data_IF_373528704921
#
_entry.id   IF_373528704921
#
_cell.length_a   1.000
_cell.length_b   1.000
_cell.length_c   1.000
_cell.angle_alpha   90.00
_cell.angle_beta   90.00
_cell.angle_gamma   90.00
#
_symmetry.space_group_name_H-M   'P 1'
#
loop_
_entity.id
_entity.type
_entity.pdbx_description
1 polymer ?
#
# COMPACT_ATOMS: atom_id res chain seq x y z
N UNK A 1 -3.52 8.21 6.40
CA UNK A 1 -4.22 7.58 5.56
C UNK A 1 -3.49 6.36 4.88
N UNK A 2 -4.08 4.82 5.51
CA UNK A 2 -4.35 3.69 4.61
C UNK A 2 -4.60 3.02 3.82
N UNK A 3 -5.21 3.99 2.91
CA UNK A 3 -5.72 3.42 1.32
C UNK A 3 -5.30 3.36 0.10
N UNK A 4 -3.88 3.52 -0.31
CA UNK A 4 -3.12 3.80 -1.05
C UNK A 4 -2.40 2.81 -1.85
N UNK A 5 -2.49 1.40 -0.89
CA UNK A 5 -2.11 0.17 -1.20
C UNK A 5 -3.35 -0.58 -1.66
N UNK A 6 -4.46 -0.55 -1.37
CA UNK A 6 -5.53 -0.65 -1.99
C UNK A 6 -6.41 0.16 -3.21
N UNK A 7 -5.93 1.53 -3.21
CA UNK A 7 -5.91 2.18 -4.44
C UNK A 7 -4.91 1.78 -5.93
N UNK A 8 -3.79 1.31 -5.29
CA UNK A 8 -2.92 0.71 -5.71
C UNK A 8 -2.96 -0.48 -6.10
N UNK A 9 -3.56 -1.35 -5.91
CA UNK A 9 -4.07 -2.40 -5.92
C UNK A 9 -5.51 -2.58 -7.22
N UNK A 10 -6.03 -1.67 -7.24
CA UNK A 10 -7.20 -1.40 -7.87
C UNK A 10 -6.55 -0.73 -9.13
N UNK A 11 -5.88 -0.06 -9.09
CA UNK A 11 -5.25 0.45 -10.15
C UNK A 11 -4.26 -0.40 -11.32
N UNK A 12 -3.40 -1.02 -10.57
CA UNK A 12 -2.66 -2.71 -10.85
C UNK A 12 -3.78 -3.61 -11.77
N UNK A 13 -4.81 -3.83 -11.15
CA UNK A 13 -5.70 -4.53 -12.08
C UNK A 13 -6.00 -4.34 -13.06
N UNK A 14 -6.80 -2.69 -13.25
CA UNK A 14 -7.29 -2.13 -14.02
C UNK A 14 -6.12 -2.08 -15.29
N UNK A 15 -4.47 -1.56 -15.17
CA UNK A 15 -3.45 -1.93 -16.13
C UNK A 15 -3.83 -2.97 -16.59
N UNK A 16 -3.46 -4.11 -15.83
CA UNK A 16 -3.39 -5.74 -16.39
C UNK A 16 -4.76 -5.62 -17.70
N UNK A 17 -5.74 -5.46 -17.09
CA UNK A 17 -7.11 -5.74 -17.79
C UNK A 17 -6.93 -4.61 -19.49
N UNK A 18 -6.12 -3.29 -19.08
CA UNK A 18 -6.15 -2.88 -20.21
C UNK A 18 -4.99 -3.07 -21.06
N UNK A 19 -3.93 -4.16 -20.68
CA UNK A 19 -3.23 -4.33 -21.55
C UNK A 19 -1.75 -3.57 -21.34
N UNK A 20 -1.65 -2.73 -20.49
CA UNK A 20 -0.49 -1.84 -19.65
C UNK A 20 0.67 -2.27 -19.65
N UNK A 21 1.78 -1.76 -19.65
CA UNK A 21 2.89 -2.06 -18.85
C UNK A 21 3.26 -1.13 -17.96
N UNK A 22 2.86 0.02 -17.59
CA UNK A 22 3.97 0.37 -16.42
C UNK A 22 3.47 0.32 -15.10
N UNK A 23 4.26 0.86 -14.26
CA UNK A 23 4.57 0.49 -12.94
C UNK A 23 3.46 0.93 -11.99
N UNK A 24 2.98 0.35 -11.22
CA UNK A 24 1.98 1.22 -10.15
C UNK A 24 3.05 0.87 -8.91
N UNK A 25 3.34 1.91 -8.50
CA UNK A 25 3.87 2.39 -6.74
C UNK A 25 2.90 2.99 -5.87
N UNK A 26 2.99 2.48 -4.83
CA UNK A 26 1.83 2.85 -3.86
C UNK A 26 3.30 3.02 -2.48
N UNK A 27 3.02 4.43 -2.10
CA UNK A 27 3.80 4.98 -1.15
C UNK A 27 2.73 5.02 0.18
N UNK A 28 3.27 4.57 1.65
CA UNK A 28 2.53 4.34 2.27
C UNK A 28 3.40 4.64 3.76
N UNK A 29 3.03 5.65 4.87
CA UNK A 29 3.96 5.80 6.06
C UNK A 29 4.02 4.36 6.65
N UNK A 30 4.81 4.42 7.88
CA UNK A 30 4.92 3.58 9.13
C UNK A 30 3.64 3.84 9.78
N UNK A 31 2.70 5.06 10.11
CA UNK A 31 1.48 5.05 10.87
C UNK A 31 0.29 4.54 10.41
N UNK A 32 0.50 4.72 9.32
CA UNK A 32 -0.60 4.08 8.22
C UNK A 32 -0.83 2.85 7.98
N UNK A 33 0.30 2.32 8.07
CA UNK A 33 0.79 0.63 8.01
C UNK A 33 0.23 -0.24 9.38
N UNK A 34 -0.51 0.30 10.33
CA UNK A 34 -1.15 0.02 11.23
C UNK A 34 -2.71 -0.28 11.08
N UNK A 35 -2.90 0.31 10.30
CA UNK A 35 -4.36 0.28 9.86
C UNK A 35 -5.14 -1.39 9.00
N UNK A 36 -5.81 -1.85 9.66
CA UNK A 36 -6.30 -3.21 8.80
C UNK A 36 -6.56 -3.25 7.33
N UNK A 37 -6.91 -2.29 6.73
CA UNK A 37 -7.16 -1.97 5.10
C UNK A 37 -5.96 -2.30 4.40
N UNK A 38 -4.45 -1.63 5.21
CA UNK A 38 -3.32 -1.88 4.20
C UNK A 38 -2.78 -3.43 4.20
N UNK A 39 -2.77 -3.89 5.54
CA UNK A 39 -2.96 -5.82 5.48
C UNK A 39 -3.86 -6.38 4.72
N UNK A 40 -5.44 -6.02 4.40
CA UNK A 40 -6.16 -6.47 3.92
C UNK A 40 -5.47 -6.32 2.14
N UNK A 41 -5.25 -5.17 1.79
CA UNK A 41 -5.13 -4.73 0.55
C UNK A 41 -3.44 -5.46 0.17
N UNK A 42 -2.60 -5.96 0.88
CA UNK A 42 -1.22 -6.35 0.74
C UNK A 42 -1.79 -8.17 0.99
N UNK A 43 -2.47 -8.60 1.25
CA UNK A 43 -3.03 -9.79 1.09
C UNK A 43 -3.54 -10.44 -0.24
N UNK A 44 -4.78 -9.11 -0.37
CA UNK A 44 -5.30 -9.33 -1.75
C UNK A 44 -4.33 -9.23 -2.92
N UNK A 45 -2.95 -8.11 -2.92
CA UNK A 45 -2.15 -8.66 -4.24
C UNK A 45 -1.27 -9.82 -4.01
N UNK A 46 -0.76 -10.39 -2.55
CA UNK A 46 -0.51 -11.77 -3.19
C UNK A 46 -1.37 -12.70 -3.49
N UNK A 47 -2.20 -12.71 -3.28
CA UNK A 47 -3.80 -13.59 -3.73
C UNK A 47 -4.02 -13.27 -5.40
N UNK A 48 -3.80 -11.97 -5.94
CA UNK A 48 -3.68 -11.90 -7.05
C UNK A 48 -2.91 -11.56 -8.19
N UNK A 49 -1.34 -12.68 -7.24
CA UNK A 49 -0.53 -12.01 -8.19
C UNK A 49 -0.31 -10.82 -9.02
N UNK A 50 -0.68 -9.35 -8.10
CA UNK A 50 -0.43 -8.34 -8.62
C UNK A 50 0.60 -7.72 -8.45
N UNK A 51 1.67 -7.05 -9.80
CA UNK A 51 2.76 -6.28 -9.78
C UNK A 51 2.35 -5.05 -9.75
N UNK A 52 2.38 -4.92 -8.29
CA UNK A 52 2.65 -4.03 -7.61
C UNK A 52 3.30 -3.28 -6.45
N UNK A 53 4.47 -2.03 -6.62
CA UNK A 53 5.66 -1.77 -5.82
C UNK A 53 4.84 -1.21 -4.50
N UNK A 54 5.10 -1.60 -3.34
CA UNK A 54 5.12 -0.76 -2.12
C UNK A 54 6.19 -0.13 -1.61
N UNK A 55 6.36 0.89 -1.55
CA UNK A 55 7.30 1.92 -0.40
C UNK A 55 6.73 2.50 0.91
N UNK A 56 7.42 1.56 1.82
CA UNK A 56 7.24 2.02 3.27
C UNK A 56 8.36 3.51 3.48
N UNK A 57 7.33 4.58 3.51
CA UNK A 57 7.99 5.94 4.15
C UNK A 57 7.77 5.49 5.37
N UNK A 58 9.44 5.13 6.05
CA UNK A 58 9.46 4.93 7.46
C UNK A 58 10.08 5.92 8.08
N UNK A 59 9.93 7.13 9.07
CA UNK A 59 9.99 8.41 9.36
C UNK A 59 10.27 8.52 10.94
N UNK A 60 9.53 7.20 11.50
CA UNK A 60 9.06 7.21 12.87
C UNK A 60 8.17 8.19 13.61
N UNK A 61 7.58 8.66 12.21
CA UNK A 61 6.34 9.66 13.32
C UNK A 61 4.89 9.80 11.98
N UNK A 62 4.00 9.65 12.72
CA UNK A 62 2.43 9.53 11.95
C UNK A 62 1.94 11.24 11.76
N UNK A 63 2.36 11.90 13.21
CA UNK A 63 1.43 13.40 13.11
C UNK A 63 2.86 14.23 14.16
N UNK A 64 2.44 13.34 14.94
CA UNK A 64 4.07 13.67 16.17
C UNK A 64 4.54 11.90 16.28
N UNK A 65 5.82 11.99 17.14
CA UNK A 65 6.95 10.65 17.46
C UNK A 65 4.97 10.04 18.06
N UNK A 66 5.72 8.05 17.58
CA UNK A 66 4.29 7.32 18.22
C UNK A 66 4.75 7.28 19.21
N UNK A 67 3.60 7.62 20.39
CA UNK A 67 3.31 7.67 21.85
C UNK A 67 2.91 6.35 22.38
N UNK A 68 3.03 5.48 21.78
CA UNK A 68 2.98 3.82 22.22
C UNK A 68 4.07 3.36 21.63
N UNK A 69 4.81 2.40 22.79
CA UNK A 69 5.64 2.35 22.91
C UNK A 69 5.07 0.51 21.75
N UNK A 70 5.16 -0.01 21.20
CA UNK A 70 5.51 -1.34 20.22
C UNK A 70 6.67 -0.63 18.93
#
# INVERSE_FOLDING_TARGET
SSTSISAGLGMAMARDLSGGRNNVIAVIGDGAMSAGMAYEAMNNAGALDARLIVILNDNDMSIAPPTGAM
#
